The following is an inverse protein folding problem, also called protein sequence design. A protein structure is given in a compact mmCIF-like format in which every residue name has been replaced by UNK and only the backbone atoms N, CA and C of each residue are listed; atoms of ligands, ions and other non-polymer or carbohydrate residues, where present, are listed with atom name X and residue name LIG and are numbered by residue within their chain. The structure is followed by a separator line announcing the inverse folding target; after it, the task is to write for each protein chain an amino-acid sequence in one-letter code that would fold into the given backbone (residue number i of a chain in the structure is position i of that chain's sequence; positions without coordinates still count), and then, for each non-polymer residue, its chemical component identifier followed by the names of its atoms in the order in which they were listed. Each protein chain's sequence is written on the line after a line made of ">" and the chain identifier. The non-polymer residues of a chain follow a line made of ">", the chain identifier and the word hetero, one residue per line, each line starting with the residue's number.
data_IF_091062425005
#
_entry.id   IF_091062425005
#
_cell.length_a   1.000
_cell.length_b   1.000
_cell.length_c   1.000
_cell.angle_alpha   90.00
_cell.angle_beta   90.00
_cell.angle_gamma   90.00
#
_symmetry.space_group_name_H-M   'P 1'
#
loop_
_entity.id
_entity.type
_entity.pdbx_description
1 polymer ?
#
# COMPACT_ATOMS: atom_id res chain seq x y z
N UNK A 1 -3.96 3.95 -9.57
CA UNK A 1 -3.93 2.78 -8.61
C UNK A 1 -5.07 1.85 -9.11
N UNK A 2 -4.82 0.60 -8.87
CA UNK A 2 -6.24 -0.81 -9.47
C UNK A 2 -6.60 -0.72 -8.75
N UNK A 3 -8.21 -0.05 -8.87
CA UNK A 3 -9.15 -0.73 -8.23
C UNK A 3 -10.31 -1.92 -8.01
N UNK A 4 -10.19 -2.89 -7.02
CA UNK A 4 -10.79 -4.33 -7.30
C UNK A 4 -12.03 -4.22 -6.27
N UNK A 5 -13.19 -4.25 -6.53
CA UNK A 5 -14.16 -4.71 -6.02
C UNK A 5 -14.70 -6.10 -6.02
N UNK A 6 -14.41 -6.71 -4.26
CA UNK A 6 -14.41 -8.17 -4.49
C UNK A 6 -16.05 -8.69 -4.43
N UNK A 7 -17.16 -7.69 -4.57
CA UNK A 7 -18.40 -8.45 -4.09
C UNK A 7 -19.14 -6.71 -4.23
N UNK A 8 -20.64 -7.17 -4.43
CA UNK A 8 -21.43 -5.79 -4.38
C UNK A 8 -21.80 -5.34 -3.35
N UNK A 9 -21.99 -4.20 -3.20
CA UNK A 9 -22.89 -3.45 -2.34
C UNK A 9 -22.16 -2.16 -1.69
N UNK A 10 -22.84 -1.27 -0.85
CA UNK A 10 -21.66 0.14 -0.52
C UNK A 10 -19.70 -0.07 0.02
N UNK A 11 -19.03 0.54 -0.20
CA UNK A 11 -17.75 0.24 -0.19
C UNK A 11 -17.53 1.30 0.76
N UNK A 12 -16.14 1.47 1.64
CA UNK A 12 -15.84 2.29 2.52
C UNK A 12 -15.48 3.31 1.72
N UNK A 13 -15.84 4.95 2.08
CA UNK A 13 -15.07 6.16 1.51
C UNK A 13 -14.02 6.21 1.52
N UNK A 14 -13.19 6.52 0.38
CA UNK A 14 -11.37 6.67 0.64
C UNK A 14 -11.59 7.80 -0.65
N UNK A 15 -10.05 8.35 0.32
CA UNK A 15 -9.32 9.68 -0.72
C UNK A 15 -7.91 9.31 -0.41
N UNK A 16 -7.43 9.63 -1.85
CA UNK A 16 -6.10 9.37 -2.01
C UNK A 16 -5.75 10.65 -3.13
N UNK A 17 -4.50 11.19 -1.68
CA UNK A 17 -3.83 12.32 -1.83
C UNK A 17 -2.20 11.94 -2.31
N UNK A 18 -1.76 12.44 -3.32
CA UNK A 18 -0.06 11.99 -3.39
C UNK A 18 -0.28 10.32 -3.23
N UNK A 19 0.68 9.87 -2.56
CA UNK A 19 1.17 8.52 -2.14
C UNK A 19 0.19 8.11 -1.04
N UNK A 20 -0.77 9.04 -0.68
CA UNK A 20 -1.44 8.57 0.99
C UNK A 20 -2.62 8.74 0.54
N UNK A 21 -3.18 8.11 1.37
CA UNK A 21 -4.78 7.02 1.40
C UNK A 21 -5.52 6.97 2.62
N UNK A 22 -7.08 7.87 2.71
CA UNK A 22 -7.55 8.06 3.84
C UNK A 22 -8.77 6.68 3.92
N UNK A 23 -9.39 6.32 4.69
CA UNK A 23 -10.41 5.66 4.81
C UNK A 23 -11.55 6.50 5.23
N UNK A 24 -12.89 7.06 5.23
CA UNK A 24 -13.69 7.45 5.58
C UNK A 24 -13.40 8.15 7.11
N UNK A 25 -12.49 9.61 6.55
CA UNK A 25 -11.88 10.55 7.18
C UNK A 25 -10.99 10.21 8.83
N UNK A 26 -10.92 8.37 9.11
CA UNK A 26 -10.57 7.60 10.16
C UNK A 26 -8.87 7.39 10.19
N UNK A 27 -9.09 6.64 8.75
CA UNK A 27 -7.27 5.92 9.08
C UNK A 27 -6.87 6.57 7.30
N UNK A 28 -5.42 6.95 7.87
CA UNK A 28 -4.86 7.49 6.55
C UNK A 28 -3.59 6.68 6.59
N UNK A 29 -3.17 5.80 5.77
CA UNK A 29 -1.93 5.43 5.45
C UNK A 29 -0.79 5.83 3.76
N UNK A 30 0.38 6.21 4.76
CA UNK A 30 0.99 6.98 3.81
C UNK A 30 1.60 5.48 3.21
N UNK A 31 1.69 5.52 1.91
CA UNK A 31 2.46 3.92 1.32
C UNK A 31 3.65 4.13 0.60
N UNK A 32 3.72 5.11 0.55
CA UNK A 32 5.37 5.75 0.33
C UNK A 32 6.53 4.85 1.70
N UNK A 33 6.07 4.94 2.45
CA UNK A 33 6.36 5.09 3.56
C UNK A 33 6.45 3.20 4.48
N UNK A 34 5.06 2.87 3.91
CA UNK A 34 5.06 1.50 4.00
C UNK A 34 5.67 0.71 3.27
N UNK A 35 6.24 1.23 1.69
CA UNK A 35 6.66 0.74 0.61
C UNK A 35 8.01 -0.26 1.19
N UNK A 36 8.03 -1.33 0.85
CA UNK A 36 9.52 -2.31 1.17
C UNK A 36 10.39 -2.98 -0.15
N UNK A 37 11.31 -3.48 0.02
CA UNK A 37 11.96 -4.08 -0.74
C UNK A 37 11.25 -5.35 -1.32
N UNK A 38 10.01 -5.78 -0.98
CA UNK A 38 9.13 -6.80 -1.28
C UNK A 38 7.80 -5.95 -1.29
N UNK A 39 7.05 -7.01 -1.94
CA UNK A 39 5.43 -6.56 -1.98
C UNK A 39 4.83 -6.50 -0.78
N UNK A 40 4.28 -5.80 -0.35
CA UNK A 40 3.98 -5.42 1.38
C UNK A 40 2.39 -5.14 1.07
N UNK A 41 1.24 -5.98 2.00
CA UNK A 41 0.28 -5.73 1.99
C UNK A 41 -0.33 -5.54 3.02
N UNK A 42 -1.67 -4.68 3.23
CA UNK A 42 -1.95 -3.94 4.15
C UNK A 42 -3.57 -4.36 4.22
N UNK A 43 -4.35 -5.09 5.75
CA UNK A 43 -5.63 -4.88 5.29
C UNK A 43 -6.40 -4.01 6.43
N UNK A 44 -7.51 -3.49 6.28
CA UNK A 44 -8.25 -2.28 6.69
C UNK A 44 -9.01 -3.35 7.23
N UNK A 45 -9.97 -3.67 8.26
CA UNK A 45 -10.98 -4.25 8.85
C UNK A 45 -11.88 -3.45 9.80
N UNK A 46 -13.25 -3.96 9.94
CA UNK A 46 -14.00 -3.35 11.13
C UNK A 46 -13.45 -4.36 12.57
N UNK A 47 -13.31 -3.47 13.87
CA UNK A 47 -13.54 -4.85 14.94
C UNK A 47 -14.68 -5.08 15.77
N UNK A 48 -14.77 -6.05 16.52
CA UNK A 48 -16.04 -6.33 16.92
C UNK A 48 -16.45 -5.44 17.32
N UNK A 49 -16.15 -3.81 18.09
CA UNK A 49 -17.11 -2.89 17.87
C UNK A 49 -17.50 -1.84 16.42
N UNK A 50 -17.58 -2.11 15.67
CA UNK A 50 -17.12 -1.54 14.48
C UNK A 50 -16.55 -0.42 14.52
N UNK A 51 -15.26 -0.45 14.86
CA UNK A 51 -13.66 0.79 14.08
C UNK A 51 -13.03 0.18 13.59
N UNK A 52 -12.27 0.93 12.30
CA UNK A 52 -11.41 0.42 11.59
C UNK A 52 -10.18 0.49 12.45
N UNK A 53 -9.46 -0.77 11.77
CA UNK A 53 -8.41 -0.94 12.12
C UNK A 53 -7.66 -1.68 11.13
N UNK A 54 -5.93 -1.57 11.40
CA UNK A 54 -5.02 -2.08 10.59
C UNK A 54 -4.58 -3.14 10.75
N UNK A 55 -5.29 -4.82 9.92
CA UNK A 55 -4.53 -5.32 10.05
C UNK A 55 -5.87 -6.42 10.12
N UNK A 56 -6.25 -7.61 10.10
CA UNK A 56 -6.80 -8.59 10.22
C UNK A 56 -6.33 -9.53 11.39
N UNK A 57 -5.33 -9.14 11.89
CA UNK A 57 -5.12 -9.66 13.81
C UNK A 57 -6.30 -8.99 14.44
N UNK A 58 -6.08 -8.15 14.41
CA UNK A 58 -7.74 -7.32 15.39
C UNK A 58 -8.82 -6.89 14.94
N UNK A 59 -9.00 -7.64 12.85
CA UNK A 59 -10.14 -7.09 12.79
C UNK A 59 -10.89 -8.40 12.87
N UNK A 60 -12.47 -8.35 12.60
CA UNK A 60 -13.50 -9.11 12.41
C UNK A 60 -14.08 -9.23 11.51
N UNK A 61 -14.11 -7.54 10.55
CA UNK A 61 -14.54 -8.24 8.75
C UNK A 61 -13.93 -7.31 8.13
N UNK A 62 -13.36 -7.87 6.96
CA UNK A 62 -12.85 -6.88 5.59
C UNK A 62 -13.35 -5.53 5.04
N UNK A 63 -12.56 -4.50 4.74
CA UNK A 63 -13.13 -3.78 4.40
C UNK A 63 -12.58 -3.10 3.41
N UNK A 64 -11.00 -3.24 3.21
CA UNK A 64 -10.24 -3.08 2.29
C UNK A 64 -8.78 -3.68 2.58
N UNK A 65 -8.10 -4.07 1.19
CA UNK A 65 -6.44 -4.29 1.25
C UNK A 65 -6.12 -3.75 0.53
N UNK A 66 -4.84 -3.62 0.36
CA UNK A 66 -3.95 -2.78 -0.39
C UNK A 66 -2.69 -3.36 -0.56
N UNK A 67 -1.98 -3.55 -1.49
CA UNK A 67 -1.08 -4.01 -2.21
C UNK A 67 -0.09 -3.66 -2.48
N UNK A 68 1.01 -3.12 -2.07
CA UNK A 68 1.77 -2.02 -2.30
C UNK A 68 2.93 -2.62 -3.14
N UNK A 69 3.15 -2.28 -4.18
CA UNK A 69 4.43 -2.98 -5.14
C UNK A 69 5.67 -2.89 -3.83
N UNK A 70 7.05 -3.92 -4.65
CA UNK A 70 8.13 -3.79 -4.38
C UNK A 70 8.81 -2.57 -4.74
N UNK A 71 9.76 -2.06 -4.29
CA UNK A 71 10.39 -0.33 -4.37
C UNK A 71 11.44 -1.19 -5.33
N UNK A 72 11.42 -0.40 -6.66
CA UNK A 72 12.14 -0.16 -7.88
C UNK A 72 13.28 0.80 -7.71
N UNK A 73 14.43 -0.02 -8.06
CA UNK A 73 15.89 1.18 -8.17
C UNK A 73 16.28 1.17 -9.53
N UNK A 74 16.44 2.57 -9.68
CA UNK A 74 17.38 3.39 -10.63
C UNK A 74 18.51 3.26 -10.55
N UNK A 75 19.65 2.55 -11.77
CA UNK A 75 20.73 2.63 -12.42
C UNK A 75 21.21 4.03 -12.33
N UNK A 76 21.91 4.71 -11.48
CA UNK A 76 22.27 5.90 -11.93
C UNK A 76 24.13 5.64 -11.58
N UNK A 77 24.50 6.12 -13.59
CA UNK A 77 25.94 6.72 -13.36
C UNK A 77 26.81 7.68 -13.07
N UNK A 78 27.02 7.77 -11.80
CA UNK A 78 28.40 8.63 -11.66
C UNK A 78 29.28 9.09 -12.38
N UNK A 79 29.30 10.33 -12.91
CA UNK A 79 30.65 10.54 -13.94
C UNK A 79 31.88 11.07 -13.19
N UNK A 80 31.69 11.01 -11.51
CA UNK A 80 32.82 10.90 -10.68
C UNK A 80 33.72 9.14 -10.75
N UNK A 81 34.94 10.10 -11.29
CA UNK A 81 35.98 8.86 -11.30
C UNK A 81 36.04 8.71 -9.88
N UNK A 82 36.20 7.60 -9.49
CA UNK A 82 37.22 7.17 -7.90
C UNK A 82 38.63 7.45 -8.55
N UNK A 83 39.03 7.81 -7.20
CA UNK A 83 40.42 8.09 -7.63
C UNK A 83 41.44 6.76 -7.44
N UNK A 84 41.25 5.57 -6.99
CA UNK A 84 41.42 4.51 -7.39
C UNK A 84 41.45 4.07 -8.79
N UNK A 85 40.56 4.45 -9.54
CA UNK A 85 40.11 3.41 -10.88
C UNK A 85 39.60 2.36 -10.80
N UNK A 86 39.39 2.22 -9.50
CA UNK A 86 38.60 0.74 -9.30
C UNK A 86 36.72 0.95 -9.19
N UNK A 87 36.07 2.04 -9.32
CA UNK A 87 35.13 2.00 -9.23
C UNK A 87 34.06 2.20 -10.06
N UNK A 88 33.25 1.54 -10.43
CA UNK A 88 32.29 1.38 -11.66
C UNK A 88 31.17 2.50 -11.73
N UNK A 89 31.39 3.47 -10.71
CA UNK A 89 30.47 4.50 -11.58
C UNK A 89 29.01 4.64 -11.42
N UNK A 90 28.46 3.27 -10.94
CA UNK A 90 26.87 2.81 -10.44
C UNK A 90 26.08 3.11 -9.07
N UNK A 91 25.69 3.68 -8.77
CA UNK A 91 24.93 3.71 -7.65
C UNK A 91 23.55 3.44 -7.75
N UNK A 92 22.98 2.52 -7.02
CA UNK A 92 21.33 2.58 -7.12
C UNK A 92 20.32 3.64 -6.19
N UNK A 93 19.66 4.43 -7.02
CA UNK A 93 18.42 5.18 -5.68
C UNK A 93 17.08 4.39 -5.90
N UNK A 94 16.70 4.41 -5.10
CA UNK A 94 15.07 4.48 -4.91
C UNK A 94 14.01 4.99 -5.57
N UNK A 95 13.59 4.50 -6.80
CA UNK A 95 12.21 5.12 -7.41
C UNK A 95 11.06 5.65 -6.50
N UNK A 96 10.54 6.57 -6.57
CA UNK A 96 9.23 6.91 -6.12
C UNK A 96 8.44 6.22 -6.25
N UNK A 97 7.59 5.80 -5.35
CA UNK A 97 6.38 4.60 -5.25
C UNK A 97 5.24 5.14 -6.62
N UNK A 98 5.15 4.16 -7.43
CA UNK A 98 4.00 4.61 -8.84
C UNK A 98 2.84 3.87 -8.11
N UNK A 99 2.30 5.49 -7.85
CA UNK A 99 0.86 4.66 -7.60
C UNK A 99 -0.26 3.95 -8.68
N UNK A 100 0.03 3.71 -9.80
CA UNK A 100 0.01 3.18 -10.90
C UNK A 100 -0.22 1.41 -11.14
N UNK A 101 0.63 1.01 -9.69
CA UNK A 101 1.19 -0.58 -9.46
C UNK A 101 0.17 -0.28 -8.07
N UNK A 102 -0.25 0.27 -7.17
CA UNK A 102 -0.69 -0.05 -6.49
C UNK A 102 -2.43 -0.88 -6.30
N UNK A 103 -2.94 -1.75 -5.81
CA UNK A 103 -4.07 -2.64 -5.46
C UNK A 103 -4.72 -2.17 -4.44
N UNK A 104 -6.22 -1.63 -4.50
CA UNK A 104 -7.03 -1.51 -3.78
C UNK A 104 -8.12 -2.08 -3.80
N UNK A 105 -8.31 -3.47 -2.96
CA UNK A 105 -9.16 -4.30 -3.18
C UNK A 105 -10.68 -3.89 -1.57
N UNK A 106 -11.40 -3.87 -2.35
CA UNK A 106 -12.74 -3.23 -1.89
C UNK A 106 -13.48 -4.32 -1.16
N UNK A 107 -13.81 -4.57 -0.04
CA UNK A 107 -15.30 -5.39 0.26
C UNK A 107 -16.14 -4.66 1.23
N UNK A 108 -17.44 -5.23 0.89
CA UNK A 108 -19.09 -4.34 0.81
C UNK A 108 -18.72 -4.11 2.36
N UNK A 109 -19.40 -3.15 2.84
CA UNK A 109 -19.74 -2.52 4.31
C UNK A 109 -21.12 -2.74 4.56
N UNK A 110 -21.65 -3.66 3.65
CA UNK A 110 -23.58 -4.03 3.53
C UNK A 110 -23.08 -4.96 4.12
N UNK A 111 -22.58 -6.00 3.54
CA UNK A 111 -22.54 -7.47 3.76
C UNK A 111 -21.46 -8.02 4.36
N UNK A 112 -20.82 -7.77 5.72
CA UNK A 112 -19.81 -7.76 5.82
C UNK A 112 -19.01 -9.52 6.28
N UNK A 113 -17.59 -9.13 5.29
CA UNK A 113 -17.08 -10.47 4.67
C UNK A 113 -16.50 -10.98 6.07
N UNK A 114 -16.31 -12.08 7.36
CA UNK A 114 -15.73 -12.17 8.04
C UNK A 114 -14.37 -12.62 7.65
N UNK A 115 -13.51 -12.25 9.06
CA UNK A 115 -12.10 -12.65 8.63
C UNK A 115 -11.89 -13.85 9.56
N UNK A 116 -11.31 -15.01 8.51
CA UNK A 116 -11.44 -16.02 9.43
C UNK A 116 -10.05 -16.55 9.71
N UNK A 117 -9.76 -17.13 10.84
CA UNK A 117 -8.97 -16.93 11.83
C UNK A 117 -8.57 -18.75 11.92
#
# INVERSE_FOLDING_TARGET
>A
MIVIEKNEGTKIPFEVTGTKITFDDEIMLNLSKLQKDETEHKDICFDSEGDLVIGAESGRYYVAGIDIPAREYEAIESEAENEDGMGSGVSYEPKPLDMEKVTLTLWSIDDKTKVEQ
#
